data_IF_889198037881
#
_entry.id   IF_889198037881
#
_cell.length_a   1.000
_cell.length_b   1.000
_cell.length_c   1.000
_cell.angle_alpha   90.00
_cell.angle_beta   90.00
_cell.angle_gamma   90.00
#
_symmetry.space_group_name_H-M   'P 1'
#
loop_
_entity.id
_entity.type
_entity.pdbx_description
1 polymer ?
#
# COMPACT_ATOMS: atom_id res chain seq x y z
N UNK A 1 -35.93 60.17 -47.68
CA UNK A 1 -35.11 61.07 -45.94
C UNK A 1 -35.92 60.59 -45.06
N UNK A 2 -34.53 60.42 -44.19
CA UNK A 2 -34.88 60.02 -43.26
C UNK A 2 -35.94 61.28 -41.86
N UNK A 3 -35.45 60.79 -40.37
CA UNK A 3 -35.08 60.46 -39.77
C UNK A 3 -36.14 59.97 -38.46
N UNK A 4 -35.69 59.58 -37.95
CA UNK A 4 -35.59 59.96 -35.69
C UNK A 4 -36.34 59.01 -34.99
N UNK A 5 -35.64 58.06 -34.00
CA UNK A 5 -35.43 57.60 -32.51
C UNK A 5 -37.08 58.23 -31.59
N UNK A 6 -36.64 58.17 -30.22
CA UNK A 6 -36.05 56.91 -29.64
C UNK A 6 -36.77 55.79 -29.01
N UNK A 7 -36.14 54.81 -28.47
CA UNK A 7 -36.43 53.90 -27.50
C UNK A 7 -36.84 54.09 -25.87
N UNK A 8 -38.14 53.65 -25.70
CA UNK A 8 -38.70 53.49 -24.26
C UNK A 8 -38.12 51.80 -23.60
N UNK A 9 -37.41 52.80 -22.42
CA UNK A 9 -37.01 51.73 -21.64
C UNK A 9 -38.02 51.16 -20.62
N UNK A 10 -37.84 49.58 -20.61
CA UNK A 10 -38.78 49.02 -20.14
C UNK A 10 -37.74 48.64 -18.48
N UNK A 11 -38.24 49.05 -17.90
CA UNK A 11 -37.95 48.53 -16.24
C UNK A 11 -38.69 47.30 -15.84
N UNK A 12 -38.30 46.00 -15.27
CA UNK A 12 -38.06 44.86 -15.01
C UNK A 12 -37.85 44.70 -13.58
N UNK A 13 -38.91 44.86 -12.71
CA UNK A 13 -39.12 44.35 -11.83
C UNK A 13 -38.15 42.89 -10.94
N UNK A 14 -37.25 42.64 -9.87
CA UNK A 14 -36.50 41.35 -9.83
C UNK A 14 -37.39 40.43 -9.48
N UNK A 15 -37.53 39.35 -10.19
CA UNK A 15 -38.73 37.89 -8.91
C UNK A 15 -37.26 37.43 -8.07
N UNK A 16 -38.33 37.03 -7.09
CA UNK A 16 -37.45 36.60 -5.68
C UNK A 16 -37.30 35.24 -6.08
N UNK A 17 -36.10 34.47 -6.20
CA UNK A 17 -35.81 33.09 -6.35
C UNK A 17 -36.37 33.03 -4.58
N UNK A 18 -37.00 31.40 -4.63
CA UNK A 18 -36.68 30.62 -3.93
C UNK A 18 -36.05 30.15 -3.25
N UNK A 19 -35.36 30.08 -1.97
CA UNK A 19 -34.39 29.01 -1.70
C UNK A 19 -34.45 27.21 -2.57
N UNK A 20 -33.47 26.85 -3.57
CA UNK A 20 -33.25 25.76 -4.21
C UNK A 20 -33.23 24.96 -3.05
N UNK A 21 -33.41 24.11 -2.30
CA UNK A 21 -32.83 22.73 -1.44
C UNK A 21 -32.19 22.40 -2.20
N UNK A 22 -30.66 22.54 -2.14
CA UNK A 22 -29.60 22.21 -3.05
C UNK A 22 -29.50 20.54 -1.75
N UNK A 23 -30.00 19.43 -1.76
CA UNK A 23 -29.76 17.76 -0.85
C UNK A 23 -28.56 17.80 -2.43
N UNK A 24 -27.34 17.91 -1.39
CA UNK A 24 -25.91 17.41 -1.40
C UNK A 24 -25.98 16.07 -1.55
N UNK A 25 -25.98 15.73 -2.96
CA UNK A 25 -25.53 14.66 -3.28
C UNK A 25 -23.92 14.32 -3.59
N UNK A 26 -23.67 13.30 -2.40
CA UNK A 26 -22.06 13.45 -1.68
C UNK A 26 -21.97 11.99 -3.16
N UNK A 27 -21.53 12.99 -3.82
CA UNK A 27 -20.32 11.96 -5.16
C UNK A 27 -18.97 12.12 -4.63
N UNK A 28 -18.78 11.17 -4.20
CA UNK A 28 -17.18 11.24 -3.68
C UNK A 28 -16.21 11.03 -5.36
N UNK A 29 -16.52 11.39 -6.38
CA UNK A 29 -15.91 11.87 -7.37
C UNK A 29 -14.60 12.02 -6.95
N UNK A 30 -13.89 10.81 -7.08
CA UNK A 30 -12.33 11.48 -6.56
C UNK A 30 -11.84 12.91 -8.32
N UNK A 31 -11.10 13.39 -7.98
CA UNK A 31 -10.20 14.02 -8.69
C UNK A 31 -9.43 13.09 -9.42
N UNK A 32 -9.28 12.95 -11.40
CA UNK A 32 -8.58 12.35 -11.74
C UNK A 32 -7.31 12.18 -11.62
N UNK A 33 -6.67 11.56 -11.20
CA UNK A 33 -4.89 11.27 -10.65
C UNK A 33 -3.86 11.80 -12.04
N UNK A 34 -2.71 12.29 -11.37
CA UNK A 34 -1.90 12.79 -12.37
C UNK A 34 -1.02 12.06 -13.18
N UNK A 35 -0.77 11.07 -12.21
CA UNK A 35 0.46 10.00 -12.44
C UNK A 35 -0.15 8.59 -11.77
N UNK A 36 0.55 7.40 -12.07
CA UNK A 36 0.42 5.99 -11.84
C UNK A 36 0.28 6.27 -10.58
N UNK A 37 1.70 6.20 -9.82
CA UNK A 37 1.83 6.49 -8.51
C UNK A 37 1.14 7.06 -7.67
N UNK A 38 0.30 7.97 -7.85
CA UNK A 38 -1.04 8.89 -7.27
C UNK A 38 -1.92 7.94 -7.48
N UNK A 39 -2.41 7.51 -8.75
CA UNK A 39 -2.83 5.94 -8.60
C UNK A 39 -2.84 5.01 -7.54
N UNK A 40 -2.08 4.72 -7.89
CA UNK A 40 -1.74 3.33 -6.53
C UNK A 40 -1.85 3.82 -5.29
N UNK A 41 -1.29 5.26 -4.86
CA UNK A 41 -1.74 5.62 -3.30
C UNK A 41 -2.84 5.55 -3.17
N UNK A 42 -3.26 6.22 -3.85
CA UNK A 42 -4.97 6.30 -3.77
C UNK A 42 -5.71 4.77 -3.48
N UNK A 43 -5.37 3.84 -4.63
CA UNK A 43 -6.35 2.63 -4.43
C UNK A 43 -5.45 1.71 -2.84
N UNK A 44 -3.99 2.03 -2.49
CA UNK A 44 -3.96 1.88 -1.31
C UNK A 44 -4.34 2.12 -0.35
N UNK A 45 -4.95 3.34 0.03
CA UNK A 45 -5.53 3.90 0.99
C UNK A 45 -6.94 3.73 1.43
N UNK A 46 -7.68 3.65 0.19
CA UNK A 46 -8.98 3.62 -0.11
C UNK A 46 -8.86 1.86 0.94
N UNK A 47 -8.05 0.83 -0.64
CA UNK A 47 -8.28 -0.72 0.18
C UNK A 47 -7.76 -0.74 1.51
N UNK A 48 -6.95 -0.16 1.85
CA UNK A 48 -6.85 -0.17 3.67
C UNK A 48 -7.81 0.13 4.50
N UNK A 49 -8.37 1.34 4.21
CA UNK A 49 -9.81 1.77 5.04
C UNK A 49 -10.56 0.81 5.24
N UNK A 50 -11.08 0.16 3.76
CA UNK A 50 -11.89 -0.99 3.79
C UNK A 50 -11.49 -2.70 4.64
N UNK A 51 -9.85 -2.76 4.39
CA UNK A 51 -9.78 -4.12 4.97
C UNK A 51 -9.73 -3.90 6.57
N UNK A 52 -9.40 -2.64 6.80
CA UNK A 52 -9.26 -2.25 8.55
C UNK A 52 -11.13 -2.16 9.12
N UNK A 53 -11.87 -1.64 8.16
CA UNK A 53 -13.22 -1.41 8.45
C UNK A 53 -13.31 -3.23 9.21
N UNK A 54 -13.01 -4.14 8.42
CA UNK A 54 -13.59 -5.69 8.45
C UNK A 54 -12.93 -5.88 9.15
N UNK A 55 -11.34 -5.74 9.84
CA UNK A 55 -10.21 -6.03 10.54
C UNK A 55 -9.72 -5.30 11.72
N UNK A 56 -10.71 -4.48 12.38
CA UNK A 56 -10.06 -3.76 13.19
C UNK A 56 -9.19 -3.97 14.82
N UNK A 57 -9.39 -4.95 14.85
CA UNK A 57 -8.72 -5.63 15.91
C UNK A 57 -7.61 -6.37 15.66
N UNK A 58 -7.04 -6.54 14.53
CA UNK A 58 -5.98 -7.11 13.78
C UNK A 58 -4.82 -6.85 13.70
N UNK A 59 -3.50 -6.67 13.59
CA UNK A 59 -2.59 -6.23 13.19
C UNK A 59 -2.64 -6.74 11.98
N UNK A 60 -2.45 -6.14 11.04
CA UNK A 60 -2.95 -5.63 9.24
C UNK A 60 -1.47 -5.39 8.91
N UNK A 61 -0.89 -6.05 7.82
CA UNK A 61 0.02 -5.40 6.98
C UNK A 61 -0.12 -5.90 5.68
N UNK A 62 -0.29 -5.03 4.30
CA UNK A 62 -0.72 -5.10 2.98
C UNK A 62 0.00 -4.52 2.02
N UNK A 63 0.51 -5.18 1.67
CA UNK A 63 1.36 -4.17 0.35
C UNK A 63 0.43 -4.03 -0.92
N UNK A 64 0.21 -2.33 -1.54
CA UNK A 64 -0.54 -2.02 -2.28
C UNK A 64 0.19 -2.12 -3.28
N UNK A 65 1.52 -1.39 -3.73
CA UNK A 65 2.23 -1.40 -4.65
C UNK A 65 2.56 -3.17 -5.44
N UNK A 66 2.82 -3.87 -4.15
CA UNK A 66 2.76 -5.16 -4.78
C UNK A 66 1.61 -5.90 -5.94
N UNK A 67 0.64 -5.44 -4.98
CA UNK A 67 -1.07 -5.97 -6.09
C UNK A 67 -1.55 -5.35 -6.78
N UNK A 68 -1.12 -3.76 -6.78
CA UNK A 68 -0.90 -2.98 -7.92
C UNK A 68 -0.20 -4.18 -9.65
N UNK A 69 0.60 -4.12 -9.07
CA UNK A 69 1.58 -5.12 -9.84
C UNK A 69 1.19 -6.36 -10.54
N UNK A 70 0.29 -7.13 -9.50
CA UNK A 70 -0.13 -8.29 -9.99
C UNK A 70 -1.20 -8.46 -10.70
N UNK A 71 -2.10 -6.95 -10.79
CA UNK A 71 -3.30 -6.65 -11.65
C UNK A 71 -2.76 -5.71 -12.84
N UNK A 72 -2.07 -5.05 -12.57
CA UNK A 72 -1.34 -4.56 -13.78
C UNK A 72 -1.52 -5.72 -14.62
N UNK A 73 -1.10 -6.54 -14.32
CA UNK A 73 -0.27 -8.14 -15.48
C UNK A 73 -1.96 -8.47 -16.19
N UNK A 74 -2.71 -8.48 -15.57
CA UNK A 74 -4.19 -9.14 -15.66
C UNK A 74 -4.57 -7.96 -16.56
N UNK A 75 -4.73 -6.66 -16.10
CA UNK A 75 -5.02 -5.44 -16.65
C UNK A 75 -4.44 -4.88 -18.40
N UNK A 76 -3.54 -5.50 -18.23
CA UNK A 76 -3.13 -5.56 -19.58
C UNK A 76 -3.96 -6.56 -20.45
N UNK A 77 -4.08 -7.51 -20.33
CA UNK A 77 -4.83 -8.20 -20.95
C UNK A 77 -6.47 -8.30 -20.88
N UNK A 78 -7.25 -7.23 -20.27
CA UNK A 78 -8.59 -7.11 -19.90
C UNK A 78 -9.42 -5.91 -20.70
N UNK A 79 -10.04 -6.78 -21.42
CA UNK A 79 -11.28 -6.09 -22.59
C UNK A 79 -12.63 -4.99 -21.97
N UNK A 80 -12.64 -4.55 -22.76
CA UNK A 80 -14.46 -4.06 -22.48
C UNK A 80 -14.78 -3.69 -21.17
N UNK A 81 -15.72 -4.26 -20.39
CA UNK A 81 -16.24 -4.20 -19.48
C UNK A 81 -15.15 -4.00 -17.98
N UNK A 82 -14.88 -5.50 -18.32
CA UNK A 82 -13.53 -5.90 -17.23
C UNK A 82 -12.62 -5.00 -17.47
N UNK A 83 -12.06 -4.28 -18.31
CA UNK A 83 -10.89 -3.02 -18.00
C UNK A 83 -11.26 -2.38 -17.42
N UNK A 84 -12.21 -1.57 -17.94
CA UNK A 84 -13.23 -0.33 -17.41
C UNK A 84 -13.48 -0.21 -15.83
N UNK A 85 -14.23 -1.75 -15.39
CA UNK A 85 -14.00 -1.99 -13.61
C UNK A 85 -12.81 -2.11 -12.82
N UNK A 86 -11.20 -2.72 -13.48
CA UNK A 86 -10.33 -2.85 -13.04
C UNK A 86 -9.65 -1.36 -13.00
N UNK A 87 -10.13 -0.25 -14.50
CA UNK A 87 -9.32 0.79 -14.32
C UNK A 87 -10.01 1.81 -12.83
N UNK A 88 -11.07 1.90 -13.00
CA UNK A 88 -11.96 2.13 -11.73
C UNK A 88 -10.99 1.94 -10.14
N UNK A 89 -11.06 0.71 -10.04
CA UNK A 89 -11.22 -0.30 -8.84
C UNK A 89 -9.62 0.52 -8.56
N UNK A 90 -8.51 0.24 -9.51
CA UNK A 90 -6.92 0.36 -9.10
C UNK A 90 -6.89 2.21 -9.43
N UNK A 91 -7.87 2.81 -10.15
CA UNK A 91 -6.99 3.96 -10.26
C UNK A 91 -6.49 4.32 -11.06
N UNK A 92 -6.24 3.65 -12.61
CA UNK A 92 -5.71 2.92 -13.81
C UNK A 92 -6.77 4.50 -14.70
N UNK A 93 -6.22 5.79 -14.97
CA UNK A 93 -6.51 6.54 -15.64
C UNK A 93 -6.13 6.94 -17.16
N UNK A 94 -5.09 6.47 -16.98
CA UNK A 94 -3.98 6.72 -17.87
C UNK A 94 -4.42 5.70 -19.37
N UNK A 95 -4.92 6.40 -20.42
CA UNK A 95 -4.75 5.26 -21.56
C UNK A 95 -3.54 3.89 -21.68
N UNK A 96 -3.55 3.47 -22.15
CA UNK A 96 -3.13 1.74 -22.78
C UNK A 96 -1.93 1.65 -22.67
N UNK A 97 -1.59 2.89 -23.86
CA UNK A 97 0.11 3.01 -24.12
C UNK A 97 0.88 3.75 -22.57
N UNK A 98 0.59 4.81 -22.90
CA UNK A 98 0.62 5.42 -21.41
C UNK A 98 1.10 4.96 -20.06
N UNK A 99 -0.45 4.38 -20.06
CA UNK A 99 0.13 3.34 -18.56
C UNK A 99 1.32 2.28 -18.84
N UNK A 100 1.31 1.65 -19.63
CA UNK A 100 2.86 0.65 -19.64
C UNK A 100 3.74 1.58 -19.36
N UNK A 101 3.89 2.50 -20.36
CA UNK A 101 5.11 3.33 -20.03
C UNK A 101 5.72 3.62 -19.10
N UNK A 102 4.67 4.73 -18.02
CA UNK A 102 4.49 4.41 -16.32
C UNK A 102 4.89 3.52 -16.04
N UNK A 103 4.26 2.73 -16.22
CA UNK A 103 4.31 1.44 -15.29
C UNK A 103 5.73 0.66 -14.81
N UNK A 104 6.43 0.65 -16.39
CA UNK A 104 7.90 -0.19 -16.94
C UNK A 104 8.77 0.43 -15.53
N UNK A 105 8.37 2.42 -16.15
CA UNK A 105 9.19 3.37 -15.68
C UNK A 105 9.39 2.86 -13.71
N UNK A 106 8.12 2.89 -13.28
CA UNK A 106 8.48 2.93 -12.18
C UNK A 106 8.46 0.94 -11.69
N UNK A 107 8.54 0.05 -12.12
CA UNK A 107 8.88 -0.91 -11.99
C UNK A 107 10.22 -1.43 -11.85
N UNK A 108 10.55 -0.85 -13.27
CA UNK A 108 12.24 -0.53 -13.14
C UNK A 108 13.00 -0.02 -12.02
N UNK A 109 12.41 1.37 -11.79
CA UNK A 109 13.01 1.86 -9.89
C UNK A 109 12.61 0.95 -8.92
N UNK A 110 11.53 0.40 -8.70
CA UNK A 110 11.54 -0.45 -7.70
C UNK A 110 12.65 -1.79 -7.97
N UNK A 111 12.76 -2.30 -9.05
CA UNK A 111 13.54 -3.55 -8.99
C UNK A 111 14.98 -2.99 -8.92
N UNK A 112 15.33 -1.35 -9.70
CA UNK A 112 16.61 -0.99 -8.92
C UNK A 112 17.18 -0.99 -7.36
N UNK A 113 15.79 -0.71 -6.77
CA UNK A 113 16.64 -0.67 -5.51
C UNK A 113 16.91 -1.94 -4.49
N UNK A 114 16.28 -2.98 -5.67
CA UNK A 114 17.10 -4.11 -4.91
C UNK A 114 18.88 -4.57 -5.18
N UNK A 115 19.55 -3.90 -5.99
CA UNK A 115 21.15 -3.32 -6.17
C UNK A 115 21.66 -2.80 -5.39
N UNK A 116 21.02 -2.14 -3.69
CA UNK A 116 21.36 -1.17 -2.87
C UNK A 116 21.94 -2.71 -2.41
N UNK A 117 22.79 -2.74 -1.53
CA UNK A 117 23.57 -3.54 -0.45
C UNK A 117 23.00 -3.06 0.75
N UNK A 118 22.51 -2.20 1.24
CA UNK A 118 21.55 -1.63 2.26
C UNK A 118 20.37 -2.17 2.28
N UNK A 119 19.83 -2.31 1.45
CA UNK A 119 18.59 -2.50 1.04
C UNK A 119 18.25 -4.15 0.63
N UNK A 120 17.34 -5.29 1.23
CA UNK A 120 17.16 -6.04 0.18
C UNK A 120 15.61 -5.95 -0.29
N UNK A 121 15.25 -5.65 -1.23
CA UNK A 121 14.00 -5.63 -2.15
C UNK A 121 13.70 -6.89 -3.08
N UNK A 122 12.57 -7.63 -2.67
CA UNK A 122 12.30 -8.71 -3.28
C UNK A 122 10.93 -8.38 -3.72
N UNK A 123 10.45 -8.43 -5.19
CA UNK A 123 8.92 -8.62 -5.38
C UNK A 123 8.84 -9.89 -5.95
N UNK A 124 7.82 -10.87 -5.19
CA UNK A 124 7.54 -11.89 -6.11
C UNK A 124 6.06 -12.23 -6.78
N UNK A 125 5.94 -11.49 -7.53
CA UNK A 125 4.52 -10.90 -8.45
C UNK A 125 4.46 -12.44 -9.60
N UNK A 126 3.46 -13.08 -9.36
CA UNK A 126 3.00 -14.32 -10.81
C UNK A 126 1.57 -14.41 -11.13
N UNK A 127 1.56 -14.65 -12.24
CA UNK A 127 0.21 -15.10 -12.64
C UNK A 127 0.46 -16.64 -13.22
N UNK A 128 0.01 -17.90 -12.26
CA UNK A 128 -0.15 -19.12 -12.76
C UNK A 128 -1.77 -19.12 -13.67
N UNK A 129 -1.63 -19.74 -14.79
CA UNK A 129 -2.47 -19.94 -15.67
C UNK A 129 -2.68 -21.28 -15.96
N UNK A 130 -4.08 -21.99 -16.13
CA UNK A 130 -4.35 -23.28 -16.39
C UNK A 130 -3.98 -23.62 -18.03
N UNK A 131 -3.28 -24.67 -17.93
CA UNK A 131 -2.02 -24.94 -19.44
C UNK A 131 -2.98 -25.35 -20.76
N UNK A 132 -4.30 -25.52 -20.36
CA UNK A 132 -5.33 -25.76 -21.41
C UNK A 132 -5.20 -23.97 -22.05
N UNK A 133 -5.20 -22.82 -21.32
CA UNK A 133 -5.42 -21.39 -21.83
C UNK A 133 -4.41 -21.04 -23.03
N UNK A 134 -4.19 -21.19 -24.05
CA UNK A 134 -3.30 -20.73 -24.83
C UNK A 134 -3.22 -19.34 -24.62
N UNK A 135 -1.76 -18.96 -24.31
CA UNK A 135 -1.49 -17.53 -23.89
C UNK A 135 -0.99 -17.08 -25.10
N UNK A 136 -1.65 -15.65 -25.47
CA UNK A 136 -1.35 -14.89 -26.69
C UNK A 136 0.37 -14.64 -26.82
N UNK A 137 0.66 -14.78 -27.71
CA UNK A 137 2.23 -13.97 -28.17
C UNK A 137 2.42 -12.67 -27.79
N UNK A 138 0.91 -11.82 -28.34
CA UNK A 138 1.06 -10.18 -27.69
C UNK A 138 1.09 -10.21 -26.49
N UNK A 139 -0.11 -11.03 -25.79
CA UNK A 139 0.09 -10.56 -24.45
C UNK A 139 1.70 -11.03 -23.42
N UNK A 140 2.35 -12.37 -24.01
CA UNK A 140 3.51 -13.03 -23.55
C UNK A 140 4.98 -11.24 -24.20
N UNK A 141 4.33 -10.96 -24.78
CA UNK A 141 5.72 -9.98 -25.08
C UNK A 141 5.36 -8.69 -24.41
N UNK A 142 3.94 -8.00 -23.95
CA UNK A 142 3.96 -7.47 -22.98
C UNK A 142 4.40 -7.68 -21.41
N UNK A 143 4.12 -9.16 -21.16
CA UNK A 143 4.49 -9.34 -19.84
C UNK A 143 5.88 -9.56 -19.86
N UNK A 144 6.90 -10.11 -20.74
CA UNK A 144 8.20 -10.42 -21.17
C UNK A 144 8.98 -8.54 -20.72
N UNK A 145 8.17 -8.10 -21.47
CA UNK A 145 8.80 -6.39 -21.93
C UNK A 145 8.77 -5.92 -20.12
N UNK A 146 7.38 -5.76 -19.61
CA UNK A 146 7.44 -4.68 -18.45
C UNK A 146 7.16 -4.95 -17.63
N UNK A 147 6.98 -6.87 -17.14
CA UNK A 147 6.64 -7.66 -16.18
C UNK A 147 7.68 -8.19 -15.73
N UNK A 148 8.82 -8.45 -16.47
CA UNK A 148 9.80 -9.55 -16.73
C UNK A 148 9.84 -11.07 -16.57
N UNK A 149 8.52 -11.56 -17.38
CA UNK A 149 8.05 -12.45 -17.77
C UNK A 149 7.29 -13.21 -16.78
N UNK A 150 6.33 -12.01 -16.03
CA UNK A 150 5.64 -13.12 -14.46
C UNK A 150 4.67 -14.04 -14.78
N UNK A 151 4.55 -14.90 -15.79
CA UNK A 151 3.91 -15.73 -15.89
C UNK A 151 4.25 -17.18 -15.86
N UNK A 152 3.61 -18.16 -15.60
CA UNK A 152 3.69 -19.34 -15.61
C UNK A 152 2.36 -20.14 -15.94
N UNK A 153 2.32 -21.42 -17.12
CA UNK A 153 1.15 -22.37 -17.35
C UNK A 153 1.67 -23.26 -16.72
N UNK A 154 0.57 -23.68 -15.60
CA UNK A 154 0.75 -24.81 -15.04
C UNK A 154 -1.28 -25.99 -15.07
N UNK A 155 -0.67 -27.34 -14.44
CA UNK A 155 -1.96 -28.07 -14.17
C UNK A 155 -2.85 -28.41 -13.34
N UNK A 156 -3.66 -27.38 -13.41
CA UNK A 156 -4.29 -26.89 -12.22
C UNK A 156 -5.34 -28.10 -12.51
N UNK A 157 -5.84 -28.67 -13.74
CA UNK A 157 -7.14 -29.63 -14.26
C UNK A 157 -6.18 -30.87 -13.34
N UNK A 158 -5.34 -31.41 -13.42
CA UNK A 158 -5.15 -32.75 -13.27
C UNK A 158 -4.10 -33.16 -12.10
N UNK A 159 -3.72 -31.47 -11.69
CA UNK A 159 -2.51 -31.53 -10.62
C UNK A 159 -2.45 -30.55 -9.83
N UNK A 160 -3.95 -30.01 -9.01
CA UNK A 160 -3.59 -28.94 -8.37
C UNK A 160 -2.53 -29.14 -6.72
N UNK A 161 -3.12 -30.14 -6.30
CA UNK A 161 -1.60 -30.20 -5.44
C UNK A 161 -0.62 -29.99 -5.43
N UNK A 162 -0.06 -30.48 -6.43
CA UNK A 162 1.55 -29.91 -7.07
C UNK A 162 1.77 -29.20 -7.60
N UNK A 163 0.43 -28.46 -8.18
CA UNK A 163 0.79 -26.81 -8.50
C UNK A 163 0.34 -25.99 -6.86
N UNK A 164 -0.27 -26.56 -6.33
CA UNK A 164 -0.08 -25.61 -4.73
C UNK A 164 1.61 -25.69 -4.16
N UNK A 165 2.21 -26.69 -3.73
CA UNK A 165 3.22 -27.15 -3.51
C UNK A 165 4.17 -25.74 -4.72
N UNK A 166 4.38 -26.51 -5.78
CA UNK A 166 4.95 -25.68 -6.70
C UNK A 166 5.02 -24.06 -6.47
N UNK A 167 3.77 -23.61 -6.14
CA UNK A 167 4.04 -21.86 -6.10
C UNK A 167 3.87 -21.98 -4.76
N UNK A 168 4.14 -22.40 -3.79
CA UNK A 168 4.28 -22.47 -2.46
C UNK A 168 6.05 -22.37 -2.14
N UNK A 169 6.60 -23.14 -3.25
CA UNK A 169 8.30 -23.16 -2.87
C UNK A 169 8.48 -22.46 -3.74
N UNK A 170 8.18 -21.84 -4.81
CA UNK A 170 8.25 -20.49 -5.37
C UNK A 170 8.04 -19.26 -4.47
N UNK A 171 6.80 -19.29 -3.82
CA UNK A 171 6.97 -17.92 -3.23
C UNK A 171 8.14 -18.21 -1.32
N UNK A 172 8.65 -18.87 -1.28
CA UNK A 172 9.61 -19.19 -0.66
C UNK A 172 10.83 -19.15 -0.68
N UNK A 173 11.39 -19.32 -1.97
CA UNK A 173 12.53 -19.25 -2.75
C UNK A 173 12.22 -17.91 -2.74
N UNK A 174 11.42 -17.18 -3.15
CA UNK A 174 11.68 -15.42 -3.41
C UNK A 174 11.68 -14.79 -2.49
N UNK A 175 11.24 -15.37 -1.68
CA UNK A 175 11.11 -14.44 -0.55
C UNK A 175 11.70 -14.88 0.97
N UNK A 176 12.94 -15.26 0.33
CA UNK A 176 13.91 -16.23 1.44
C UNK A 176 13.69 -16.60 2.85
N UNK A 177 12.96 -17.72 2.19
CA UNK A 177 12.24 -18.48 3.40
C UNK A 177 11.18 -17.61 4.66
N UNK A 178 11.09 -16.40 4.34
CA UNK A 178 10.61 -15.81 5.32
C UNK A 178 8.69 -16.12 5.05
N UNK A 179 8.24 -16.28 3.68
CA UNK A 179 6.92 -16.76 3.60
C UNK A 179 6.40 -17.74 2.76
N UNK A 180 6.18 -18.55 4.11
CA UNK A 180 5.56 -20.06 3.78
C UNK A 180 4.10 -20.33 3.31
N UNK A 181 3.68 -21.30 2.93
CA UNK A 181 2.46 -21.81 2.67
C UNK A 181 1.25 -20.78 2.28
N UNK A 182 1.63 -20.04 1.25
CA UNK A 182 0.82 -19.07 0.76
C UNK A 182 -0.55 -19.14 0.55
N UNK A 183 -0.31 -20.27 -0.45
CA UNK A 183 -1.68 -21.07 -0.76
C UNK A 183 -1.74 -22.59 0.76
N UNK A 184 -2.79 -22.38 1.19
CA UNK A 184 -3.39 -23.50 1.78
C UNK A 184 -4.16 -24.65 0.94
N UNK A 185 -3.57 -26.33 1.62
CA UNK A 185 -3.97 -27.44 0.62
C UNK A 185 -5.05 -27.65 0.24
N UNK A 186 -5.56 -27.69 -0.90
CA UNK A 186 -7.15 -27.96 -1.21
C UNK A 186 -8.04 -26.44 -1.30
N UNK A 187 -6.95 -25.11 -1.64
CA UNK A 187 -7.53 -23.78 -1.79
C UNK A 187 -7.65 -24.00 -3.86
N UNK A 188 -6.67 -24.55 -4.47
CA UNK A 188 -6.66 -24.58 -5.46
C UNK A 188 -7.02 -26.60 -6.09
N UNK A 189 -8.34 -26.25 -6.89
CA UNK A 189 -8.80 -27.43 -7.54
C UNK A 189 -8.73 -27.64 -8.97
N UNK A 190 -9.28 -28.22 -9.53
CA UNK A 190 -9.81 -29.05 -10.94
C UNK A 190 -10.03 -27.56 -11.62
N UNK A 191 -11.01 -27.05 -11.05
CA UNK A 191 -11.78 -25.85 -11.58
C UNK A 191 -10.72 -24.88 -12.04
N UNK A 192 -9.91 -24.33 -11.19
CA UNK A 192 -9.09 -23.29 -11.28
C UNK A 192 -8.31 -22.43 -12.59
N UNK A 193 -8.71 -21.50 -13.31
CA UNK A 193 -7.99 -21.37 -14.33
C UNK A 193 -7.06 -20.22 -14.06
N UNK A 194 -7.05 -19.22 -13.17
CA UNK A 194 -6.32 -18.62 -13.32
C UNK A 194 -6.08 -17.53 -11.36
N UNK A 195 -4.49 -17.85 -10.89
CA UNK A 195 -3.97 -17.34 -9.68
C UNK A 195 -3.36 -16.43 -9.83
N UNK A 196 -3.36 -14.95 -8.86
CA UNK A 196 -2.72 -14.13 -9.19
C UNK A 196 -1.91 -14.59 -7.44
N UNK A 197 -0.61 -14.41 -7.52
CA UNK A 197 0.03 -15.04 -6.82
C UNK A 197 1.01 -13.66 -6.04
N UNK A 198 1.05 -13.52 -5.03
CA UNK A 198 1.82 -11.75 -4.46
C UNK A 198 2.23 -11.92 -3.70
N UNK A 199 3.58 -11.62 -3.32
CA UNK A 199 4.29 -11.82 -2.16
C UNK A 199 5.62 -10.89 -2.24
N UNK A 200 5.93 -10.00 -0.78
CA UNK A 200 7.02 -9.15 -0.90
C UNK A 200 7.52 -9.06 0.14
N UNK A 201 8.67 -8.93 0.00
CA UNK A 201 10.22 -8.78 1.24
C UNK A 201 10.58 -7.74 1.04
N UNK A 202 10.99 -7.50 2.49
CA UNK A 202 12.04 -5.79 2.53
C UNK A 202 12.86 -6.16 3.83
N UNK A 203 14.27 -5.69 3.44
CA UNK A 203 14.92 -5.54 4.94
C UNK A 203 16.01 -4.35 4.45
N UNK A 204 15.23 -3.76 5.14
CA UNK A 204 16.51 -2.19 5.24
C UNK A 204 17.20 -2.05 6.81
N UNK A 205 18.55 -1.16 7.10
CA UNK A 205 18.76 -0.45 8.27
C UNK A 205 18.32 0.60 8.55
N UNK A 206 18.04 1.17 9.70
CA UNK A 206 17.57 2.31 9.75
C UNK A 206 18.96 2.79 9.86
N UNK A 207 18.87 4.16 9.27
CA UNK A 207 19.64 5.44 9.65
C UNK A 207 20.26 5.70 10.58
N UNK A 208 19.53 5.74 11.71
CA UNK A 208 19.61 6.02 12.86
C UNK A 208 19.11 4.67 13.68
N UNK A 209 20.10 3.82 14.07
CA UNK A 209 19.47 2.66 14.74
C UNK A 209 19.25 2.77 15.94
N UNK A 210 18.69 2.13 16.96
CA UNK A 210 18.14 2.00 18.40
C UNK A 210 19.48 1.41 18.69
N UNK A 211 19.39 1.73 20.11
CA UNK A 211 20.33 1.06 20.96
C UNK A 211 19.82 -0.17 21.83
N UNK A 212 19.97 -1.78 21.59
CA UNK A 212 19.23 -2.55 22.36
C UNK A 212 19.03 -2.47 23.79
N UNK A 213 20.02 -1.73 24.72
CA UNK A 213 20.57 -1.82 25.63
C UNK A 213 19.33 -0.69 26.29
N UNK A 214 18.72 0.35 25.59
CA UNK A 214 18.21 1.13 26.14
C UNK A 214 16.59 1.23 25.79
N UNK A 215 16.18 -0.34 25.45
CA UNK A 215 14.71 -0.81 25.46
C UNK A 215 14.48 -1.03 26.59
N UNK A 216 13.32 -0.84 27.10
CA UNK A 216 12.16 -0.74 28.45
C UNK A 216 11.59 -1.75 27.80
N UNK A 217 10.66 -2.62 28.34
CA UNK A 217 9.34 -3.10 28.67
C UNK A 217 8.30 -2.21 29.42
N UNK A 218 7.11 -1.70 28.46
CA UNK A 218 6.50 -0.77 28.90
C UNK A 218 4.70 -1.37 28.42
N UNK A 219 3.82 -1.02 29.21
CA UNK A 219 2.80 -0.66 28.64
C UNK A 219 2.18 -0.66 27.31
N UNK A 220 2.02 -1.57 26.19
CA UNK A 220 1.20 -0.66 24.93
C UNK A 220 -0.70 -1.02 25.48
N UNK A 221 -1.40 0.25 25.51
CA UNK A 221 -2.56 0.23 25.59
C UNK A 221 -3.65 0.01 24.61
N UNK A 222 -4.38 -1.22 24.41
CA UNK A 222 -5.12 -2.16 23.51
C UNK A 222 -6.60 -1.09 23.49
N UNK A 223 -6.87 -0.93 24.06
CA UNK A 223 -7.64 0.22 24.45
C UNK A 223 -8.02 0.79 26.20
N UNK A 224 -9.17 1.45 26.63
CA UNK A 224 -9.18 2.04 27.68
C UNK A 224 -9.06 1.17 29.19
N UNK A 225 -9.58 0.06 28.97
CA UNK A 225 -9.46 -1.90 30.07
C UNK A 225 -8.22 -2.08 29.75
N UNK A 226 -7.91 -2.40 28.76
CA UNK A 226 -6.70 -3.81 27.80
C UNK A 226 -5.09 -3.14 27.89
N UNK A 227 -4.24 -3.71 28.58
CA UNK A 227 -2.88 -3.49 28.08
C UNK A 227 -2.19 -4.44 28.15
N UNK A 228 -1.23 -4.56 27.86
CA UNK A 228 -0.11 -5.67 27.10
C UNK A 228 0.95 -5.06 27.44
N UNK A 229 1.88 -5.79 28.69
CA UNK A 229 3.27 -4.94 28.55
C UNK A 229 3.93 -5.71 27.16
N UNK A 230 4.87 -4.81 26.61
CA UNK A 230 6.07 -5.74 25.24
C UNK A 230 7.34 -4.54 25.50
N UNK A 231 8.25 -4.70 24.53
CA UNK A 231 9.51 -4.22 24.38
C UNK A 231 9.59 -3.16 23.70
N UNK A 232 9.75 -1.78 24.31
CA UNK A 232 9.74 -0.67 23.54
C UNK A 232 11.29 -0.16 23.28
N UNK A 233 11.71 0.11 21.92
CA UNK A 233 12.72 0.16 21.23
C UNK A 233 12.56 2.42 22.01
N UNK A 234 13.43 3.01 22.47
CA UNK A 234 13.81 4.26 23.11
C UNK A 234 15.34 4.55 22.64
N UNK A 235 14.89 6.00 21.44
CA UNK A 235 15.80 7.05 20.84
C UNK A 235 15.26 8.38 21.14
N UNK A 236 16.13 9.40 21.22
CA UNK A 236 16.10 10.61 21.10
C UNK A 236 17.26 11.03 19.80
N UNK A 237 16.68 11.57 19.15
CA UNK A 237 17.63 11.88 17.84
C UNK A 237 16.91 12.88 16.90
N UNK A 238 17.87 13.91 16.73
CA UNK A 238 17.98 15.17 16.04
C UNK A 238 17.32 15.28 14.41
N UNK A 239 16.37 15.92 14.18
CA UNK A 239 16.19 15.80 12.86
C UNK A 239 15.67 14.72 12.10
N UNK A 240 14.55 14.25 12.68
CA UNK A 240 13.69 13.48 12.68
C UNK A 240 12.39 14.69 12.40
N UNK A 241 11.90 14.08 10.99
CA UNK A 241 10.54 14.61 10.26
C UNK A 241 9.19 13.86 11.66
N UNK A 242 8.90 15.06 11.78
CA UNK A 242 7.76 15.45 12.79
C UNK A 242 6.34 16.24 12.08
N UNK A 243 5.11 15.33 12.26
CA UNK A 243 4.26 16.63 11.92
C UNK A 243 3.24 16.11 13.55
N UNK A 244 2.38 17.47 13.65
CA UNK A 244 1.44 17.37 14.48
C UNK A 244 0.09 18.08 14.07
N UNK A 245 -1.02 17.45 14.64
CA UNK A 245 -2.00 18.32 14.59
C UNK A 245 -3.29 18.30 15.45
N UNK A 246 -4.25 18.37 15.44
CA UNK A 246 -5.50 18.23 16.76
C UNK A 246 -6.13 16.81 17.24
N UNK A 247 -5.53 15.52 16.01
CA UNK A 247 -5.77 14.40 15.86
C UNK A 247 -4.85 13.88 15.61
N UNK A 248 -4.26 13.91 15.13
CA UNK A 248 -3.03 12.53 15.13
C UNK A 248 -1.32 13.30 15.02
N UNK A 249 -0.32 12.39 15.28
CA UNK A 249 0.97 12.86 15.53
C UNK A 249 1.56 11.52 14.61
N UNK A 250 2.85 12.18 13.44
CA UNK A 250 3.42 11.19 12.94
C UNK A 250 5.08 11.45 12.67
N UNK A 251 5.26 11.18 12.93
CA UNK A 251 7.13 11.07 12.79
C UNK A 251 7.25 10.44 11.17
N UNK A 252 8.98 10.41 10.56
CA UNK A 252 9.22 9.94 9.54
C UNK A 252 10.90 9.04 9.87
N UNK A 253 10.91 8.04 9.73
CA UNK A 253 11.96 7.15 10.30
C UNK A 253 12.79 6.99 8.75
N UNK A 254 14.03 7.43 8.31
CA UNK A 254 14.37 6.97 7.24
C UNK A 254 15.38 5.55 7.40
N UNK A 255 16.00 5.13 6.16
CA UNK A 255 16.12 3.97 6.16
C UNK A 255 17.64 4.36 5.92
N UNK A 256 18.62 3.49 5.89
CA UNK A 256 20.50 3.80 5.34
C UNK A 256 20.21 3.78 4.00
N UNK A 257 19.18 3.16 3.31
CA UNK A 257 19.52 3.70 2.13
C UNK A 257 18.72 4.80 1.43
N UNK A 258 18.45 5.74 1.50
CA UNK A 258 17.64 6.59 1.75
C UNK A 258 16.55 6.66 0.65
N UNK A 259 16.50 5.45 0.04
CA UNK A 259 15.11 4.95 -0.80
C UNK A 259 14.25 4.78 -0.22
N UNK A 260 13.97 4.38 1.38
CA UNK A 260 13.01 4.45 1.62
C UNK A 260 12.63 5.12 2.85
N UNK A 261 12.07 5.04 3.33
CA UNK A 261 11.61 5.44 5.35
C UNK A 261 10.28 5.20 5.71
N UNK A 262 9.95 4.65 7.29
CA UNK A 262 8.88 4.26 7.71
C UNK A 262 7.99 5.60 8.51
N UNK A 263 6.97 5.89 7.83
CA UNK A 263 5.83 6.63 8.98
C UNK A 263 5.44 6.32 9.57
N UNK A 264 5.26 6.65 11.06
CA UNK A 264 4.24 6.06 11.98
C UNK A 264 3.29 7.04 12.69
N UNK A 265 2.30 7.02 12.07
CA UNK A 265 0.91 7.86 12.68
C UNK A 265 0.09 7.11 13.47
N UNK A 266 -0.05 7.63 14.64
CA UNK A 266 -0.70 7.39 15.53
C UNK A 266 -1.76 8.92 16.07
N UNK A 267 -2.96 8.09 16.80
CA UNK A 267 -4.06 9.61 17.03
C UNK A 267 -3.37 10.05 18.37
N UNK A 268 -3.71 11.24 18.59
CA UNK A 268 -3.07 11.67 19.39
C UNK A 268 -4.31 11.75 20.99
N UNK A 269 -5.18 11.28 20.61
CA UNK A 269 -6.53 10.65 21.76
C UNK A 269 -6.75 9.29 20.58
N UNK A 270 -7.30 7.93 21.39
CA UNK A 270 -7.94 7.27 20.90
C UNK A 270 -9.81 7.44 21.20
N UNK A 271 -10.52 7.24 19.98
CA UNK A 271 -11.80 7.08 20.19
C UNK A 271 -12.52 5.66 20.35
N UNK A 272 -13.54 5.87 20.68
CA UNK A 272 -14.51 4.77 20.80
C UNK A 272 -14.37 4.04 19.19
N UNK A 273 -14.25 4.68 18.13
CA UNK A 273 -14.07 4.10 16.77
C UNK A 273 -12.96 3.10 16.47
N UNK A 274 -12.16 3.39 17.40
CA UNK A 274 -10.63 2.99 17.43
C UNK A 274 -10.01 3.77 16.11
N UNK A 275 -8.48 3.28 15.87
CA UNK A 275 -7.80 3.30 15.35
C UNK A 275 -8.52 3.70 13.54
N UNK A 276 -9.53 2.99 13.12
CA UNK A 276 -10.07 3.39 11.46
C UNK A 276 -10.52 4.71 11.79
N UNK A 277 -10.74 5.41 12.60
CA UNK A 277 -10.99 7.13 12.66
C UNK A 277 -9.91 7.49 12.05
N UNK A 278 -8.75 7.23 12.28
CA UNK A 278 -7.69 7.98 11.60
C UNK A 278 -6.69 7.74 10.94
N UNK A 279 -7.35 5.98 10.05
CA UNK A 279 -6.40 6.18 8.79
C UNK A 279 -6.90 7.26 7.40
N UNK A 280 -5.86 8.22 7.10
CA UNK A 280 -5.92 8.68 6.63
C UNK A 280 -6.51 8.01 4.96
N UNK A 281 -6.66 9.22 4.29
CA UNK A 281 -6.91 9.22 2.86
C UNK A 281 -5.74 9.13 2.01
N UNK A 282 -5.45 9.46 0.83
CA UNK A 282 -4.31 10.15 0.17
C UNK A 282 -3.87 10.65 0.13
N UNK A 283 -5.03 12.28 -0.11
CA UNK A 283 -4.56 13.67 0.00
C UNK A 283 -4.35 13.94 1.55
N UNK A 284 -5.26 13.31 2.69
CA UNK A 284 -4.47 13.39 4.29
C UNK A 284 -3.28 12.83 4.28
N UNK A 285 -2.57 11.50 3.67
CA UNK A 285 -1.38 11.28 4.38
C UNK A 285 -0.28 12.40 3.27
N UNK A 286 -0.71 12.88 2.19
CA UNK A 286 0.19 13.92 1.47
C UNK A 286 0.48 14.98 2.66
N UNK A 287 -0.92 15.59 2.81
CA UNK A 287 -0.93 16.62 3.72
C UNK A 287 0.13 16.26 5.19
N UNK A 288 0.11 14.93 5.65
CA UNK A 288 0.94 14.78 6.78
C UNK A 288 2.40 14.92 6.29
N UNK A 289 2.58 14.51 5.51
CA UNK A 289 4.02 14.53 5.10
C UNK A 289 4.66 15.83 4.54
N UNK A 290 3.32 16.73 3.79
CA UNK A 290 4.17 17.97 3.66
C UNK A 290 4.22 19.22 4.69
N UNK A 291 3.26 18.65 5.55
CA UNK A 291 3.23 19.08 7.21
C UNK A 291 4.64 18.94 8.24
N UNK A 292 4.93 18.08 7.71
CA UNK A 292 6.38 17.61 8.45
C UNK A 292 7.74 18.43 8.67
N UNK A 293 7.84 18.70 10.10
CA UNK A 293 9.29 19.99 10.07
C UNK A 293 10.17 18.46 10.60
N UNK A 294 11.26 19.29 10.62
CA UNK A 294 12.35 18.56 11.28
C UNK A 294 12.86 19.19 12.97
N UNK A 295 12.69 17.92 13.92
CA UNK A 295 12.68 18.00 15.15
C UNK A 295 13.91 17.39 16.07
N UNK A 296 13.53 17.75 17.06
CA UNK A 296 14.63 16.62 17.92
C UNK A 296 13.72 16.09 18.75
N UNK A 297 13.56 14.67 18.28
CA UNK A 297 12.35 13.76 19.14
C UNK A 297 13.10 12.87 19.90
N UNK A 298 12.31 12.89 20.75
CA UNK A 298 12.10 11.42 22.04
C UNK A 298 11.04 10.39 21.65
N UNK A 299 11.68 9.34 21.05
CA UNK A 299 10.56 8.16 20.54
C UNK A 299 11.02 6.87 21.44
N UNK A 300 9.42 6.34 21.08
CA UNK A 300 9.48 4.94 22.23
C UNK A 300 8.32 4.38 21.32
N UNK A 301 8.94 3.19 20.24
CA UNK A 301 8.37 2.64 19.25
C UNK A 301 8.35 1.15 19.88
N UNK A 302 7.29 0.54 20.12
CA UNK A 302 7.35 -0.79 20.40
C UNK A 302 8.15 -1.92 19.05
N UNK A 303 8.93 -3.25 19.44
CA UNK A 303 8.82 -3.80 19.11
C UNK A 303 7.75 -4.93 18.48
N UNK A 304 8.01 -5.03 16.90
CA UNK A 304 6.61 -5.98 16.27
C UNK A 304 6.73 -6.53 14.89
N UNK A 305 5.91 -7.88 15.18
CA UNK A 305 6.08 -8.44 13.85
C UNK A 305 4.65 -8.62 13.24
N UNK A 306 4.83 -8.51 12.13
CA UNK A 306 3.31 -8.83 11.51
C UNK A 306 3.27 -9.97 10.51
N UNK A 307 2.66 -11.03 10.21
CA UNK A 307 1.98 -11.69 9.38
C UNK A 307 0.98 -11.88 8.74
N UNK A 308 0.67 -11.28 7.92
CA UNK A 308 -0.68 -11.39 7.27
C UNK A 308 -0.97 -12.66 6.21
N UNK A 309 -1.45 -12.89 6.11
CA UNK A 309 -2.15 -13.44 4.64
C UNK A 309 -3.71 -12.81 4.09
N UNK A 310 -3.56 -12.41 2.71
CA UNK A 310 -5.08 -11.72 2.47
C UNK A 310 -5.55 -13.11 1.63
N UNK A 311 -7.23 -13.45 1.51
CA UNK A 311 -7.81 -13.47 -0.10
C UNK A 311 -8.49 -12.35 -0.73
N UNK A 312 -7.92 -11.90 -1.81
CA UNK A 312 -8.23 -10.02 -1.64
C UNK A 312 -9.51 -10.46 -2.96
N UNK A 313 -9.76 -11.70 -3.54
CA UNK A 313 -10.95 -11.71 -4.78
C UNK A 313 -12.05 -10.94 -3.91
N UNK A 314 -12.86 -11.03 -3.26
CA UNK A 314 -13.88 -10.65 -2.27
C UNK A 314 -14.07 -9.31 -1.85
N UNK A 315 -12.81 -8.58 -1.33
CA UNK A 315 -12.40 -7.43 -1.36
C UNK A 315 -12.37 -6.71 -2.98
N UNK A 316 -11.75 -7.12 -4.07
CA UNK A 316 -11.42 -6.39 -5.31
C UNK A 316 -13.25 -6.51 -5.75
N UNK A 317 -13.84 -7.49 -5.76
CA UNK A 317 -15.04 -7.47 -6.27
C UNK A 317 -16.17 -6.60 -5.64
N UNK A 318 -16.15 -6.12 -4.21
CA UNK A 318 -17.18 -5.43 -3.47
C UNK A 318 -16.70 -3.94 -3.47
N UNK A 319 -15.35 -3.81 -3.92
CA UNK A 319 -15.41 -2.58 -4.81
C UNK A 319 -15.44 -2.53 -5.94
N UNK A 320 -15.77 -3.13 -6.47
CA UNK A 320 -16.46 -3.24 -7.91
C UNK A 320 -15.43 -3.79 -9.20
N UNK A 321 -14.23 -4.54 -8.86
CA UNK A 321 -14.03 -5.69 -9.59
C UNK A 321 -14.87 -6.59 -10.21
N UNK A 322 -16.33 -6.49 -10.56
CA UNK A 322 -16.99 -7.66 -10.74
C UNK A 322 -16.80 -8.42 -11.85
N UNK A 323 -16.49 -8.11 -12.91
CA UNK A 323 -16.70 -9.18 -14.00
C UNK A 323 -15.05 -10.14 -13.99
N UNK A 324 -14.46 -9.31 -13.65
CA UNK A 324 -12.46 -9.82 -13.54
C UNK A 324 -13.12 -11.39 -13.04
N UNK A 325 -13.77 -11.64 -11.58
CA UNK A 325 -14.27 -12.68 -11.39
C UNK A 325 -15.46 -13.24 -11.56
N UNK A 326 -15.94 -13.57 -12.57
CA UNK A 326 -17.17 -14.18 -12.90
C UNK A 326 -17.13 -14.37 -14.54
N UNK A 327 -18.53 -15.29 -15.27
CA UNK A 327 -18.32 -15.78 -16.14
C UNK A 327 -18.29 -14.52 -17.10
N UNK A 328 -18.99 -13.23 -16.78
CA UNK A 328 -18.65 -11.72 -17.83
C UNK A 328 -17.42 -11.32 -17.82
N UNK A 329 -15.96 -12.16 -17.73
CA UNK A 329 -15.05 -11.96 -17.42
C UNK A 329 -14.75 -11.56 -18.93
N UNK A 330 -13.90 -10.75 -19.47
CA UNK A 330 -13.20 -10.53 -20.88
C UNK A 330 -11.67 -10.28 -21.06
N UNK A 331 -10.59 -11.74 -20.88
CA UNK A 331 -9.94 -11.45 -20.64
C UNK A 331 -8.74 -12.18 -22.37
N UNK A 332 -9.76 -11.68 -22.90
CA UNK A 332 -9.64 -11.96 -24.62
C UNK A 332 -8.10 -11.45 -24.93
N UNK A 333 -7.61 -10.62 -24.29
CA UNK A 333 -6.26 -9.80 -24.32
C UNK A 333 -5.37 -10.93 -23.80
N UNK A 334 -5.22 -11.84 -23.16
CA UNK A 334 -4.38 -13.22 -22.62
C UNK A 334 -4.35 -14.05 -23.62
N UNK A 335 -6.19 -14.96 -23.56
CA UNK A 335 -5.97 -15.82 -24.85
C UNK A 335 -7.33 -15.77 -25.13
N UNK A 336 -7.62 -16.38 -26.21
CA UNK A 336 -8.55 -16.73 -27.34
C UNK A 336 -9.99 -17.01 -26.17
N UNK A 337 -9.64 -17.95 -25.71
CA UNK A 337 -10.69 -18.74 -24.76
C UNK A 337 -11.65 -17.24 -24.10
N UNK A 338 -12.75 -17.55 -23.74
CA UNK A 338 -13.61 -15.85 -23.52
C UNK A 338 -13.86 -16.77 -22.29
N UNK A 339 -13.89 -17.99 -21.33
CA UNK A 339 -14.34 -18.14 -20.22
C UNK A 339 -12.97 -17.93 -19.18
N UNK A 340 -11.94 -17.75 -19.29
CA UNK A 340 -10.95 -17.11 -18.36
C UNK A 340 -11.20 -16.29 -17.88
N UNK A 341 -11.36 -16.67 -16.29
CA UNK A 341 -11.70 -15.81 -14.93
C UNK A 341 -10.15 -15.63 -13.82
N UNK A 342 -10.13 -14.81 -13.32
CA UNK A 342 -9.40 -14.52 -11.86
C UNK A 342 -10.16 -15.47 -10.78
N UNK A 343 -9.66 -16.58 -10.46
CA UNK A 343 -10.42 -17.56 -9.17
C UNK A 343 -9.82 -16.87 -7.97
N UNK A 344 -8.78 -16.80 -7.81
CA UNK A 344 -7.98 -15.74 -6.97
C UNK A 344 -7.12 -15.01 -6.84
N UNK A 345 -6.85 -14.12 -5.67
CA UNK A 345 -6.31 -13.17 -5.80
C UNK A 345 -5.20 -13.11 -4.31
N UNK A 346 -3.77 -14.02 -4.24
CA UNK A 346 -3.66 -13.95 -2.79
C UNK A 346 -2.53 -12.94 -2.57
N UNK A 347 -2.43 -12.65 -1.65
CA UNK A 347 -1.07 -11.92 -0.89
C UNK A 347 -0.72 -12.36 0.35
N UNK A 348 0.23 -12.36 0.51
CA UNK A 348 1.14 -13.01 1.85
C UNK A 348 2.43 -11.87 2.22
N UNK A 349 2.26 -10.95 3.57
CA UNK A 349 3.18 -9.96 3.58
C UNK A 349 4.10 -10.40 4.97
N UNK A 350 5.12 -10.46 4.64
CA UNK A 350 5.93 -10.83 6.45
C UNK A 350 6.45 -9.15 6.56
N UNK A 351 6.03 -8.39 7.77
CA UNK A 351 6.54 -7.28 8.51
C UNK A 351 7.46 -7.37 9.60
N UNK A 352 8.52 -6.75 9.92
CA UNK A 352 9.44 -6.90 10.93
C UNK A 352 9.74 -5.12 11.21
N UNK A 353 9.85 -5.27 12.50
CA UNK A 353 10.47 -3.66 12.93
C UNK A 353 11.12 -3.96 14.24
N UNK A 354 12.69 -3.96 14.67
CA UNK A 354 13.27 -4.33 15.82
C UNK A 354 14.27 -2.72 15.62
N UNK A 355 15.29 -2.64 16.43
CA UNK A 355 16.34 -1.90 16.69
C UNK A 355 17.14 -1.36 15.42
N UNK A 356 17.52 -2.58 14.50
CA UNK A 356 18.46 -2.04 13.61
C UNK A 356 17.45 -1.76 12.06
N UNK A 357 16.21 -1.95 12.26
CA UNK A 357 15.53 -1.79 10.84
C UNK A 357 14.21 -2.46 10.53
N UNK A 358 14.06 -2.59 9.51
CA UNK A 358 12.44 -3.82 8.88
C UNK A 358 13.27 -4.90 8.81
N UNK A 359 13.83 -6.07 9.20
CA UNK A 359 13.93 -7.13 9.32
C UNK A 359 15.36 -7.26 9.23
N UNK A 360 16.07 -7.56 10.19
CA UNK A 360 17.69 -7.43 10.41
C UNK A 360 18.71 -8.49 10.92
N UNK A 361 19.05 -9.26 10.26
CA UNK A 361 19.81 -10.28 10.98
C UNK A 361 21.50 -9.86 11.11
N UNK A 362 22.06 -10.69 12.23
CA UNK A 362 23.48 -9.99 12.97
C UNK A 362 24.43 -8.81 12.30
N UNK A 363 24.60 -7.77 12.56
CA UNK A 363 25.93 -7.00 11.85
C UNK A 363 26.10 -5.92 12.66
N UNK A 364 27.61 -6.06 13.26
CA UNK A 364 27.91 -4.94 14.26
C UNK A 364 27.48 -3.65 14.73
N UNK A 365 27.32 -3.44 14.99
CA UNK A 365 27.02 -1.70 15.41
C UNK A 365 27.94 -0.87 15.43
N UNK A 366 28.63 -0.38 14.49
CA UNK A 366 28.91 0.53 14.29
C UNK A 366 28.76 1.93 14.94
N UNK A 367 29.28 2.14 16.21
CA UNK A 367 28.93 3.77 17.14
C UNK A 367 29.10 4.77 16.41
N UNK A 368 28.65 5.54 15.50
CA UNK A 368 29.12 6.92 15.05
C UNK A 368 28.87 7.48 16.14
N UNK A 369 29.60 8.22 17.08
CA UNK A 369 30.04 8.83 17.74
C UNK A 369 29.74 10.37 16.62
N UNK A 370 28.82 11.20 16.48
CA UNK A 370 28.83 12.19 16.03
C UNK A 370 28.71 13.72 17.33
N UNK A 371 30.18 14.32 17.22
CA UNK A 371 30.73 14.66 17.60
C UNK A 371 29.81 16.30 17.31
N UNK A 372 28.81 16.53 18.16
CA UNK A 372 27.69 17.74 17.80
C UNK A 372 28.67 19.19 17.85
N UNK A 373 29.12 19.99 17.69
CA UNK A 373 29.40 21.15 17.65
C UNK A 373 28.07 21.78 18.72
N UNK A 374 28.49 22.23 19.90
CA UNK A 374 27.16 22.58 20.87
C UNK A 374 27.00 24.29 20.13
N UNK A 375 26.12 24.12 19.28
CA UNK A 375 25.12 25.09 19.11
C UNK A 375 23.89 25.23 20.10
N UNK A 376 23.72 26.25 20.76
CA UNK A 376 22.92 26.55 22.33
C UNK A 376 21.69 26.83 21.37
N UNK A 377 20.90 24.76 21.54
CA UNK A 377 19.57 25.05 21.44
C UNK A 377 18.92 25.05 23.23
N UNK A 378 17.70 25.50 22.98
CA UNK A 378 16.98 25.37 23.61
C UNK A 378 16.18 24.57 24.20
N UNK A 379 16.59 24.24 25.46
CA UNK A 379 16.11 22.38 25.97
C UNK A 379 14.80 22.63 26.05
N UNK A 380 14.03 22.98 25.70
CA UNK A 380 12.36 23.34 25.67
C UNK A 380 11.52 22.59 23.96
N UNK A 381 12.47 21.87 23.26
CA UNK A 381 12.24 21.77 21.46
C UNK A 381 11.96 20.51 21.63
N UNK A 382 12.18 19.50 22.26
CA UNK A 382 12.20 18.29 22.44
C UNK A 382 10.71 17.98 21.96
N UNK A 383 10.49 17.24 21.12
CA UNK A 383 9.22 16.64 20.97
C UNK A 383 9.10 15.22 21.48
N UNK A 384 8.17 14.36 22.27
CA UNK A 384 7.50 13.37 22.39
C UNK A 384 7.07 12.57 21.25
N UNK A 385 7.10 11.26 20.59
CA UNK A 385 6.18 10.51 20.36
C UNK A 385 6.72 9.06 20.86
N UNK A 386 5.19 8.68 21.71
CA UNK A 386 5.26 7.71 22.39
C UNK A 386 4.15 6.59 21.70
N UNK A 387 4.35 5.48 21.09
CA UNK A 387 4.02 4.73 20.56
C UNK A 387 3.31 3.56 21.12
N UNK A 388 2.19 3.48 22.11
CA UNK A 388 2.16 2.88 23.42
C UNK A 388 0.61 2.91 23.05
N UNK A 389 -0.18 3.00 22.03
CA UNK A 389 -1.39 3.02 21.51
C UNK A 389 -1.54 2.61 19.96
N UNK A 390 -2.56 1.90 19.61
CA UNK A 390 -3.03 1.48 18.04
C UNK A 390 -2.30 2.60 17.19
N UNK A 391 -1.80 2.67 16.45
CA UNK A 391 -1.03 3.00 15.37
C UNK A 391 -1.52 2.77 14.17
N UNK A 392 -0.84 3.19 12.84
CA UNK A 392 -1.23 3.41 11.42
C UNK A 392 0.73 3.34 11.33
N UNK A 393 1.31 2.60 10.29
CA UNK A 393 2.56 2.52 9.82
C UNK A 393 2.30 2.48 8.09
N UNK A 394 3.62 3.14 7.51
CA UNK A 394 3.33 3.12 6.17
C UNK A 394 4.87 2.99 5.92
N UNK A 395 4.86 1.91 5.03
CA UNK A 395 6.71 2.02 4.19
C UNK A 395 6.95 2.44 3.33
N UNK A 396 7.31 3.89 2.70
CA UNK A 396 7.72 4.23 1.36
C UNK A 396 8.61 4.89 0.86
N UNK A 397 8.40 5.13 -0.40
CA UNK A 397 9.75 4.94 -1.41
C UNK A 397 9.35 6.65 -1.38
N UNK A 398 11.18 7.27 -1.44
CA UNK A 398 10.82 8.36 -0.90
C UNK A 398 10.69 9.69 -1.75
N UNK A 399 11.07 9.39 -3.50
CA UNK A 399 10.83 10.28 -4.25
C UNK A 399 9.45 9.92 -4.97
N UNK A 400 8.24 9.52 -4.77
CA UNK A 400 6.54 9.28 -4.78
C UNK A 400 6.32 9.52 -4.16
N UNK A 401 6.75 9.39 -2.85
CA UNK A 401 6.22 8.79 -1.83
C UNK A 401 4.99 7.75 -1.60
N UNK A 402 5.15 6.98 -2.56
CA UNK A 402 4.09 5.76 -3.04
C UNK A 402 4.07 4.98 -1.37
N UNK A 403 3.44 4.66 -0.98
CA UNK A 403 3.64 3.17 0.09
C UNK A 403 3.47 2.52 -0.82
N UNK A 404 4.55 1.37 -0.61
CA UNK A 404 5.19 -0.12 -0.55
C UNK A 404 4.44 -0.85 0.44
N UNK A 405 4.24 -0.59 1.88
CA UNK A 405 3.62 -1.04 2.81
C UNK A 405 2.33 -0.19 3.41
N UNK A 406 1.78 -0.60 4.08
CA UNK A 406 0.10 0.11 5.01
C UNK A 406 0.13 -1.09 5.54
N UNK A 407 -0.23 -0.52 7.04
CA UNK A 407 -0.37 -1.57 8.03
C UNK A 407 -0.77 -0.67 9.43
N UNK A 408 -1.69 -1.30 10.11
CA UNK A 408 -2.33 -0.95 11.23
C UNK A 408 -1.41 -2.32 12.52
N UNK A 409 -0.81 -1.56 13.67
CA UNK A 409 -0.22 -2.25 14.71
C UNK A 409 -1.31 -1.91 16.24
N UNK A 410 -2.10 -3.05 16.30
CA UNK A 410 -3.29 -2.64 17.82
C UNK A 410 -3.07 -3.08 18.76
N UNK A 411 -2.11 -4.43 18.49
CA UNK A 411 -2.04 -5.50 19.68
C UNK A 411 -0.45 -6.16 19.42
N UNK A 412 0.30 -5.98 20.83
CA UNK A 412 1.51 -6.97 21.05
C UNK A 412 1.58 -8.31 20.42
#
# INVERSE_FOLDING_TARGET
PLPGQPAQQTQTTPATQNPVNETAANTNTMPPTESLTQGMTWFGFDFFKYITTEKSNENICFSPVSLNVALAMVYSGARENTYNEMSQVLHFTKDYNTFHEEFDAFYRNLNAMGNDTALQFNLANRIFIENTYRVLDSYRNIINTHYSGAFENVDFMHSPAQVTEHINKWVEKMTMDKIKNLIPVGLLDESTKMVLVNAIYIKSKWKYAFDPKLNQVKDFNISDSEKKSTEFMIKKQDGIRYYKDDKVSAIELPYTSQQLSLVIIKPNRMTKEGINAFVPNAAGYQAILDGMQRREVHMEIPKFKIETTFSLSDPLREKGMKDAFSGSANFSGISEFNDLTIDKVLQKVFFEVDEKGTEAAAATAIVMRTTSSANHYDLDRTVYFIANEPFIFILKENNSNTPLFIGQFVKP
#
